data_IF_786679020344
#
_entry.id   IF_786679020344
#
_cell.length_a   1.000
_cell.length_b   1.000
_cell.length_c   1.000
_cell.angle_alpha   90.00
_cell.angle_beta   90.00
_cell.angle_gamma   90.00
#
_symmetry.space_group_name_H-M   'P 1'
#
loop_
_entity.id
_entity.type
_entity.pdbx_description
1 polymer ?
#
# COMPACT_ATOMS: atom_id res chain seq x y z
N UNK A 1 -9.03 -36.92 -15.46
CA UNK A 1 -7.90 -35.98 -15.39
C UNK A 1 -8.20 -35.11 -14.32
N UNK A 2 -9.97 -35.18 -14.15
CA UNK A 2 -10.27 -33.85 -12.77
C UNK A 2 -9.61 -33.93 -11.30
N UNK A 3 -9.58 -34.71 -10.83
CA UNK A 3 -8.93 -35.73 -10.12
C UNK A 3 -8.01 -34.59 -9.35
N UNK A 4 -6.95 -35.05 -10.26
CA UNK A 4 -5.23 -34.57 -9.86
C UNK A 4 -5.52 -32.74 -9.65
N UNK A 5 -6.13 -32.25 -10.53
CA UNK A 5 -6.23 -30.65 -10.54
C UNK A 5 -6.78 -30.30 -9.40
N UNK A 6 -8.08 -30.66 -9.08
CA UNK A 6 -8.65 -30.55 -7.78
C UNK A 6 -7.70 -30.67 -6.51
N UNK A 7 -6.80 -31.65 -6.48
CA UNK A 7 -6.57 -31.95 -5.47
C UNK A 7 -4.91 -30.66 -5.32
N UNK A 8 -4.37 -30.05 -6.79
CA UNK A 8 -3.17 -29.44 -5.99
C UNK A 8 -3.95 -28.25 -6.30
N UNK A 9 -5.30 -27.93 -6.38
CA UNK A 9 -5.92 -26.19 -6.46
C UNK A 9 -6.19 -26.41 -4.75
N UNK A 10 -6.81 -27.46 -4.02
CA UNK A 10 -7.49 -27.64 -2.48
C UNK A 10 -5.97 -27.56 -2.28
N UNK A 11 -4.79 -27.79 -2.80
CA UNK A 11 -3.30 -28.29 -1.67
C UNK A 11 -3.21 -26.38 -1.74
N UNK A 12 -2.69 -25.82 -3.06
CA UNK A 12 -2.30 -24.36 -3.27
C UNK A 12 -3.08 -23.70 -2.21
N UNK A 13 -4.28 -23.58 -2.30
CA UNK A 13 -5.87 -22.90 -1.25
C UNK A 13 -5.41 -23.40 -0.02
N UNK A 14 -4.95 -24.28 0.62
CA UNK A 14 -5.16 -24.37 2.18
C UNK A 14 -3.66 -23.96 2.19
N UNK A 15 -2.27 -24.13 1.54
CA UNK A 15 -1.23 -23.14 1.78
C UNK A 15 -1.24 -22.20 2.05
N UNK A 16 -1.81 -20.80 1.14
CA UNK A 16 -2.23 -19.89 0.89
C UNK A 16 -2.85 -19.57 2.18
N UNK A 17 -3.88 -20.26 2.79
CA UNK A 17 -4.33 -19.83 3.89
C UNK A 17 -3.53 -19.71 4.73
N UNK A 18 -2.92 -20.93 5.37
CA UNK A 18 -1.86 -21.45 6.05
C UNK A 18 -0.63 -20.19 5.65
N UNK A 19 -0.47 -19.86 5.35
CA UNK A 19 0.59 -18.46 4.85
C UNK A 19 0.07 -17.13 5.49
N UNK A 20 -1.31 -16.99 4.80
CA UNK A 20 -1.69 -15.76 5.64
C UNK A 20 -2.44 -15.78 6.96
N UNK A 21 -3.06 -16.79 7.57
CA UNK A 21 -3.07 -17.01 8.59
C UNK A 21 -1.91 -16.66 9.90
N UNK A 22 -0.79 -17.33 9.46
CA UNK A 22 0.52 -17.29 10.17
C UNK A 22 1.13 -16.24 9.98
N UNK A 23 0.65 -15.29 8.71
CA UNK A 23 1.34 -13.85 8.70
C UNK A 23 0.59 -13.21 9.70
N UNK A 24 -0.57 -13.51 9.50
CA UNK A 24 -1.60 -12.43 10.81
C UNK A 24 -1.28 -12.95 12.09
N UNK A 25 -0.83 -14.13 12.47
CA UNK A 25 -0.89 -14.18 13.91
C UNK A 25 0.44 -13.59 14.14
N UNK A 26 1.09 -13.33 13.40
CA UNK A 26 2.66 -12.86 14.01
C UNK A 26 2.49 -11.68 13.56
N UNK A 27 1.71 -11.01 13.02
CA UNK A 27 1.08 -9.98 13.03
C UNK A 27 0.61 -9.03 14.18
N UNK A 28 -0.61 -10.14 14.34
CA UNK A 28 -1.05 -9.75 15.77
C UNK A 28 -0.07 -9.92 17.13
N UNK A 29 0.58 -10.57 16.83
CA UNK A 29 1.87 -10.71 17.82
C UNK A 29 2.67 -9.59 18.19
N UNK A 30 3.31 -9.36 16.81
CA UNK A 30 4.10 -7.94 17.03
C UNK A 30 3.20 -6.96 17.71
N UNK A 31 2.35 -6.75 16.76
CA UNK A 31 1.23 -5.85 17.22
C UNK A 31 1.00 -5.53 18.82
N UNK A 32 0.80 -6.76 19.35
CA UNK A 32 0.11 -6.38 20.86
C UNK A 32 1.72 -6.40 21.72
N UNK A 33 2.74 -6.77 21.22
CA UNK A 33 4.08 -6.44 21.89
C UNK A 33 4.40 -5.24 21.89
N UNK A 34 4.56 -4.60 20.50
CA UNK A 34 4.59 -3.11 20.64
C UNK A 34 3.65 -2.28 21.50
N UNK A 35 2.48 -2.39 21.44
CA UNK A 35 1.37 -1.77 22.17
C UNK A 35 1.75 -1.52 23.77
N UNK A 36 2.25 -2.85 24.22
CA UNK A 36 2.56 -3.17 25.55
C UNK A 36 3.77 -2.17 25.72
N UNK A 37 4.77 -1.72 24.86
CA UNK A 37 6.04 -1.44 25.13
C UNK A 37 5.97 0.30 24.76
N UNK A 38 5.48 0.44 23.92
CA UNK A 38 4.69 1.78 23.92
C UNK A 38 3.73 2.41 24.05
N UNK A 39 3.99 4.01 24.74
CA UNK A 39 2.95 4.69 25.18
C UNK A 39 2.10 5.14 24.11
N UNK A 40 0.89 5.07 24.34
CA UNK A 40 -0.68 5.59 23.70
C UNK A 40 -0.66 6.67 22.90
N UNK A 41 -0.17 7.52 23.78
CA UNK A 41 0.38 8.98 22.88
C UNK A 41 1.05 8.64 21.77
N UNK A 42 2.16 7.76 21.85
CA UNK A 42 3.45 7.61 20.45
C UNK A 42 2.44 6.65 19.01
N UNK A 43 1.71 5.87 19.83
CA UNK A 43 0.35 4.95 18.74
C UNK A 43 -0.47 6.38 18.34
N UNK A 44 -0.68 7.37 18.35
CA UNK A 44 -1.56 8.05 18.12
C UNK A 44 -0.87 9.04 16.92
N UNK A 45 0.66 9.27 17.12
CA UNK A 45 1.34 10.07 16.10
C UNK A 45 1.75 9.13 14.94
N UNK A 46 1.57 7.99 15.10
CA UNK A 46 1.63 6.62 13.98
C UNK A 46 0.23 6.69 13.81
N UNK A 47 -0.53 6.41 13.95
CA UNK A 47 -2.02 5.85 13.47
C UNK A 47 -2.68 6.89 12.59
N UNK A 48 -2.53 8.37 13.31
CA UNK A 48 -3.27 9.33 12.58
C UNK A 48 -2.48 9.86 11.08
N UNK A 49 -1.21 9.78 10.89
CA UNK A 49 -0.55 9.54 9.59
C UNK A 49 -0.52 9.02 8.38
N UNK A 50 -0.89 7.03 9.27
CA UNK A 50 -1.47 5.87 8.88
C UNK A 50 -2.67 6.08 8.09
N UNK A 51 -3.36 6.72 8.74
CA UNK A 51 -5.00 6.28 8.11
C UNK A 51 -4.89 7.53 6.83
N UNK A 52 -4.33 8.83 6.77
CA UNK A 52 -4.46 9.70 6.00
C UNK A 52 -3.65 8.80 4.70
N UNK A 53 -2.71 8.61 4.65
CA UNK A 53 -1.98 7.47 4.17
C UNK A 53 -3.05 6.38 3.00
N UNK A 54 -3.09 5.84 4.43
CA UNK A 54 -4.33 4.73 3.41
C UNK A 54 -5.43 4.91 2.62
N UNK A 55 -6.04 6.10 2.63
CA UNK A 55 -6.59 6.81 2.09
C UNK A 55 -6.41 7.13 0.49
N UNK A 56 -5.04 8.08 0.73
CA UNK A 56 -4.61 8.68 -0.36
C UNK A 56 -4.05 7.35 -1.17
N UNK A 57 -2.88 6.56 -0.86
CA UNK A 57 -3.08 4.80 -1.78
C UNK A 57 -4.23 4.30 -2.41
N UNK A 58 -5.45 4.80 -1.78
CA UNK A 58 -6.74 3.74 -2.07
C UNK A 58 -6.88 4.88 -3.67
N UNK A 59 -6.91 6.55 -3.63
CA UNK A 59 -7.17 7.43 -4.74
C UNK A 59 -5.99 6.82 -5.70
N UNK A 60 -4.59 6.89 -5.40
CA UNK A 60 -3.57 6.97 -6.11
C UNK A 60 -3.42 5.68 -7.26
N UNK A 61 -4.22 4.55 -6.05
CA UNK A 61 -4.12 3.14 -6.82
C UNK A 61 -5.39 3.11 -7.73
N UNK A 62 -6.60 4.10 -7.57
CA UNK A 62 -8.08 4.70 -8.81
C UNK A 62 -8.01 3.19 -9.70
N UNK A 63 -7.42 2.14 -9.82
CA UNK A 63 -7.79 1.43 -11.16
C UNK A 63 -6.90 1.22 -12.44
N UNK A 64 -6.14 2.43 -12.10
CA UNK A 64 -5.57 2.00 -13.61
C UNK A 64 -4.49 0.92 -13.73
N UNK A 65 -3.64 0.44 -12.63
CA UNK A 65 -3.10 -0.62 -13.25
C UNK A 65 -3.58 -1.88 -13.54
N UNK A 66 -5.26 -1.89 -12.98
CA UNK A 66 -6.19 -2.75 -13.38
C UNK A 66 -6.86 -2.65 -14.84
N UNK A 67 -7.18 -1.29 -14.93
CA UNK A 67 -7.03 -1.37 -16.16
C UNK A 67 -6.12 -1.60 -17.65
N UNK A 68 -4.97 -1.25 -16.94
CA UNK A 68 -3.75 -1.99 -18.19
C UNK A 68 -3.80 -3.14 -17.99
N UNK A 69 -3.68 -3.82 -17.12
CA UNK A 69 -3.75 -5.67 -16.99
C UNK A 69 -5.29 -6.15 -17.90
N UNK A 70 -6.81 -4.98 -17.96
CA UNK A 70 -7.59 -5.13 -19.13
C UNK A 70 -7.50 -5.05 -20.26
N UNK A 71 -6.43 -4.19 -20.74
CA UNK A 71 -5.96 -4.03 -22.01
C UNK A 71 -5.47 -5.21 -22.37
N UNK A 72 -5.98 -6.15 -23.48
CA UNK A 72 -5.51 -7.14 -24.37
C UNK A 72 -4.16 -7.35 -24.47
N UNK A 73 -3.37 -5.92 -25.20
CA UNK A 73 -1.81 -5.43 -25.96
C UNK A 73 -1.73 -4.62 -25.55
N UNK A 74 -1.28 -3.83 -24.24
CA UNK A 74 -0.63 -2.85 -23.74
C UNK A 74 0.45 -2.69 -24.49
N UNK A 75 0.68 -1.42 -24.87
CA UNK A 75 2.17 -1.13 -25.88
C UNK A 75 3.02 -0.45 -24.90
N UNK A 76 4.84 -0.59 -25.05
CA UNK A 76 4.86 0.23 -24.32
C UNK A 76 4.92 1.70 -23.66
N UNK A 77 4.45 2.16 -24.71
CA UNK A 77 4.28 3.49 -24.36
C UNK A 77 2.79 3.80 -23.39
N UNK A 78 1.86 3.15 -23.60
CA UNK A 78 0.87 2.67 -22.34
C UNK A 78 1.32 2.83 -21.30
N UNK A 79 2.53 1.82 -20.83
CA UNK A 79 2.93 1.43 -19.30
C UNK A 79 3.58 2.70 -19.08
N UNK A 80 4.23 3.57 -19.76
CA UNK A 80 5.04 5.04 -19.63
C UNK A 80 4.19 5.77 -19.18
N UNK A 81 3.05 5.85 -19.90
CA UNK A 81 2.13 6.73 -20.15
C UNK A 81 1.04 6.56 -18.42
N UNK A 82 1.08 5.41 -17.86
CA UNK A 82 -0.04 4.95 -17.19
C UNK A 82 0.79 4.95 -15.91
N UNK A 83 2.58 5.04 -15.77
CA UNK A 83 3.56 5.12 -14.91
C UNK A 83 4.00 6.54 -14.97
N UNK A 84 3.76 7.90 -15.86
CA UNK A 84 3.87 8.77 -15.32
C UNK A 84 2.76 9.70 -14.91
N UNK A 85 1.41 9.22 -15.01
CA UNK A 85 0.42 9.76 -13.93
C UNK A 85 0.16 9.38 -12.69
N UNK A 86 0.42 7.92 -12.78
CA UNK A 86 0.41 7.23 -11.27
C UNK A 86 1.54 7.77 -10.22
N UNK A 87 2.89 8.31 -10.51
CA UNK A 87 3.81 8.99 -9.80
C UNK A 87 3.64 10.18 -9.77
N UNK A 88 2.68 11.00 -10.88
CA UNK A 88 2.12 12.57 -10.96
C UNK A 88 1.04 12.61 -9.66
N UNK A 89 0.14 11.66 -9.89
CA UNK A 89 -1.02 11.66 -9.33
C UNK A 89 -0.64 11.65 -7.56
N UNK A 90 0.49 10.83 -6.91
CA UNK A 90 1.13 10.37 -5.60
C UNK A 90 1.48 11.31 -5.58
N UNK A 91 2.85 12.33 -6.79
CA UNK A 91 3.31 13.33 -5.66
C UNK A 91 2.32 14.44 -5.78
N UNK A 92 1.51 14.80 -6.09
CA UNK A 92 0.49 15.56 -6.00
C UNK A 92 -0.25 15.48 -5.00
N UNK A 93 -0.34 14.19 -4.39
CA UNK A 93 -1.40 14.17 -3.18
C UNK A 93 -0.41 13.98 -2.15
N UNK A 94 0.98 13.83 -2.22
CA UNK A 94 2.08 13.58 -1.59
C UNK A 94 2.20 15.09 -1.04
N UNK A 95 2.25 15.84 -1.92
CA UNK A 95 2.55 17.35 -1.53
C UNK A 95 1.14 17.99 -0.58
N UNK A 96 0.31 17.92 -0.85
CA UNK A 96 -1.41 18.08 -0.69
C UNK A 96 -1.26 17.45 0.85
N UNK A 97 -0.85 16.27 1.41
CA UNK A 97 -0.52 15.73 2.43
C UNK A 97 0.47 16.14 3.47
N UNK A 98 1.64 16.84 2.62
CA UNK A 98 2.60 17.15 3.46
C UNK A 98 2.18 18.75 3.72
N UNK A 99 1.51 19.20 3.15
CA UNK A 99 0.69 21.01 3.42
C UNK A 99 -0.15 20.75 4.52
N UNK A 100 -1.16 19.59 4.54
CA UNK A 100 -1.96 19.17 5.54
C UNK A 100 -1.41 19.37 6.97
N UNK A 101 -0.23 18.11 7.07
CA UNK A 101 0.35 17.69 7.88
C UNK A 101 0.09 19.17 8.94
N UNK A 102 0.56 20.34 8.78
CA UNK A 102 0.52 21.12 10.17
C UNK A 102 -1.36 21.27 10.47
N UNK A 103 -1.76 21.26 9.95
CA UNK A 103 -3.39 21.20 10.14
C UNK A 103 -3.65 20.28 10.83
N UNK A 104 -3.71 18.87 10.29
CA UNK A 104 -3.57 17.80 11.36
C UNK A 104 -3.47 17.98 12.56
N UNK A 105 -1.84 18.18 12.97
CA UNK A 105 -0.91 17.95 14.13
C UNK A 105 -1.41 18.69 14.93
N UNK A 106 -2.18 20.46 14.62
CA UNK A 106 -2.77 21.32 15.15
C UNK A 106 -3.92 20.23 15.42
N UNK A 107 -4.92 20.06 14.89
CA UNK A 107 -6.26 19.53 15.23
C UNK A 107 -6.14 18.32 16.04
N UNK A 108 -5.36 17.70 16.18
CA UNK A 108 -5.00 16.46 17.17
C UNK A 108 -4.33 16.62 18.25
N UNK A 109 -3.55 17.96 18.41
CA UNK A 109 -2.97 18.66 19.55
C UNK A 109 -1.44 17.81 19.54
N UNK A 110 -1.10 16.89 18.70
CA UNK A 110 0.05 16.21 18.33
C UNK A 110 1.25 17.05 17.35
N UNK A 111 2.09 17.68 17.93
CA UNK A 111 3.48 18.43 17.28
C UNK A 111 4.45 17.73 16.37
N UNK A 112 4.57 16.50 16.97
CA UNK A 112 5.47 15.44 16.75
C UNK A 112 4.78 15.09 14.90
N UNK A 113 3.51 14.81 15.06
CA UNK A 113 3.08 14.29 13.41
C UNK A 113 3.71 15.39 12.14
N UNK A 114 3.82 16.63 12.46
CA UNK A 114 4.64 17.88 11.20
C UNK A 114 5.85 17.24 10.91
N UNK A 115 7.09 16.46 11.74
CA UNK A 115 7.65 16.68 12.13
C UNK A 115 7.95 14.85 11.23
N UNK A 116 7.51 13.75 11.43
CA UNK A 116 7.14 12.60 10.66
C UNK A 116 6.60 12.37 9.54
N UNK A 117 5.31 13.14 9.15
CA UNK A 117 4.40 12.92 8.04
C UNK A 117 5.14 13.26 6.83
N UNK A 118 5.93 14.14 6.59
CA UNK A 118 6.42 14.46 5.57
C UNK A 118 7.73 12.85 5.03
N UNK A 119 8.13 12.40 5.78
CA UNK A 119 9.31 11.10 5.71
C UNK A 119 7.42 9.86 6.08
N UNK A 120 6.21 9.73 6.50
CA UNK A 120 5.84 9.02 6.81
C UNK A 120 5.19 8.97 5.09
N UNK A 121 4.58 10.10 4.48
CA UNK A 121 3.93 9.98 3.41
C UNK A 121 4.87 10.05 1.78
N UNK A 122 6.17 10.17 2.18
CA UNK A 122 7.29 9.54 1.22
C UNK A 122 6.78 7.78 0.18
N UNK A 123 6.11 7.38 1.56
CA UNK A 123 5.59 5.90 0.92
C UNK A 123 4.58 6.19 -0.09
N UNK A 124 4.04 7.17 -0.18
CA UNK A 124 3.33 7.33 -1.68
C UNK A 124 3.82 7.07 -2.97
N UNK A 125 5.25 8.00 -3.02
CA UNK A 125 5.55 7.91 -4.39
C UNK A 125 6.25 6.62 -4.86
N UNK A 126 6.62 6.43 -3.54
CA UNK A 126 7.61 5.36 -3.57
C UNK A 126 6.67 3.44 -3.94
N UNK A 127 5.20 3.91 -3.57
CA UNK A 127 4.58 2.69 -3.42
C UNK A 127 3.85 2.82 -4.85
N UNK A 128 3.87 3.81 -5.75
CA UNK A 128 3.74 4.16 -7.38
C UNK A 128 4.48 3.86 -7.79
N UNK A 129 5.66 4.05 -7.75
CA UNK A 129 6.61 3.60 -8.65
C UNK A 129 6.83 2.32 -8.88
N UNK A 130 6.80 1.51 -7.28
CA UNK A 130 6.40 -0.05 -7.18
C UNK A 130 5.96 -0.87 -8.03
N UNK A 131 4.24 -0.35 -7.76
CA UNK A 131 3.20 -0.76 -8.64
C UNK A 131 3.35 -1.03 -9.76
N UNK A 132 4.21 -0.73 -10.78
CA UNK A 132 4.47 -0.93 -12.06
C UNK A 132 5.08 -2.00 -11.92
N UNK A 133 6.48 -1.78 -11.84
CA UNK A 133 7.14 -2.85 -11.54
C UNK A 133 6.39 -3.96 -11.25
N UNK A 134 5.40 -4.35 -10.39
CA UNK A 134 4.84 -5.46 -9.63
C UNK A 134 4.05 -6.14 -11.18
N UNK A 135 3.35 -4.85 -11.48
CA UNK A 135 2.70 -5.21 -13.09
C UNK A 135 3.33 -5.81 -14.33
N UNK A 136 4.22 -5.64 -14.55
CA UNK A 136 5.39 -5.97 -15.53
C UNK A 136 5.51 -7.13 -15.36
N UNK A 137 5.92 -7.48 -14.04
CA UNK A 137 6.52 -9.23 -13.10
C UNK A 137 5.16 -10.19 -13.75
N UNK A 138 4.57 -9.66 -12.92
CA UNK A 138 2.98 -10.46 -13.09
C UNK A 138 3.02 -10.82 -14.46
N UNK A 139 3.04 -9.96 -15.50
CA UNK A 139 2.40 -10.26 -16.32
C UNK A 139 3.40 -10.87 -17.66
N UNK A 140 4.66 -11.55 -16.90
CA UNK A 140 6.13 -11.34 -18.13
C UNK A 140 6.16 -13.33 -17.37
N UNK A 141 5.17 -13.26 -15.97
CA UNK A 141 4.94 -14.86 -15.95
C UNK A 141 4.17 -15.50 -16.10
N UNK A 142 3.19 -15.21 -16.56
CA UNK A 142 1.44 -15.47 -16.86
C UNK A 142 1.85 -15.78 -18.29
#
# INVERSE_FOLDING_TARGET
MDGQLRDKVASGVAWSMAEKVGTMLLQLAVSLTILRLLNPAIMGVIAIPTAFLAVAIVIADSGFSQALIRKGTPTADDYKSVFAFNVGVALVLYGVLVALAGSIARFYDMPEITRIAPVFFLQLPLSAACAIQNTIFVRTFR
#
